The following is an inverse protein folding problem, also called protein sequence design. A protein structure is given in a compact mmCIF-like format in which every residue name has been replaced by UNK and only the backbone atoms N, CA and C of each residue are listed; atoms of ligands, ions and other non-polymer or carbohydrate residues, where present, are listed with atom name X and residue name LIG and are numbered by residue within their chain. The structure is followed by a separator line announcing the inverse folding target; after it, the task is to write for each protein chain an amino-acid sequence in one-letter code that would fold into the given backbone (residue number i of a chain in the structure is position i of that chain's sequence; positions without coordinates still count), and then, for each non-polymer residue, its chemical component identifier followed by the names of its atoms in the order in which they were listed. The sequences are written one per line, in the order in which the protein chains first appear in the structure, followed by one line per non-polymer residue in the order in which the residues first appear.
data_IF_313493715330
#
_entry.id   IF_313493715330
#
_cell.length_a   1.000
_cell.length_b   1.000
_cell.length_c   1.000
_cell.angle_alpha   90.00
_cell.angle_beta   90.00
_cell.angle_gamma   90.00
#
_symmetry.space_group_name_H-M   'P 1'
#
loop_
_entity.id
_entity.type
_entity.pdbx_description
1 polymer ?
#
# COMPACT_ATOMS: atom_id res chain seq x y z
N UNK A 1 -19.27 -1.42 21.02
CA UNK A 1 -19.99 -0.93 20.00
C UNK A 1 -18.52 0.43 19.78
N UNK A 2 -17.88 0.77 20.95
CA UNK A 2 -16.55 2.08 20.54
C UNK A 2 -15.51 0.87 20.22
N UNK A 3 -15.05 0.03 20.62
CA UNK A 3 -14.16 -0.64 19.97
C UNK A 3 -13.82 -0.82 18.48
N UNK A 4 -15.29 -0.96 17.78
CA UNK A 4 -15.47 -1.56 16.76
C UNK A 4 -15.15 0.01 16.29
N UNK A 5 -15.95 0.89 16.35
CA UNK A 5 -15.49 2.47 15.94
C UNK A 5 -14.50 2.98 15.73
N UNK A 6 -13.62 2.50 16.56
CA UNK A 6 -11.76 2.71 16.54
C UNK A 6 -11.39 1.98 15.79
N UNK A 7 -11.71 0.69 15.75
CA UNK A 7 -10.95 0.06 14.93
C UNK A 7 -11.12 0.43 12.96
N UNK A 8 -12.43 0.78 12.79
CA UNK A 8 -12.55 1.45 11.87
C UNK A 8 -11.71 2.64 11.46
N UNK A 9 -11.81 3.60 12.41
CA UNK A 9 -10.96 4.97 12.21
C UNK A 9 -9.64 4.50 11.72
N UNK A 10 -9.00 3.52 12.77
CA UNK A 10 -7.86 2.97 12.48
C UNK A 10 -7.44 2.68 11.14
N UNK A 11 -8.64 1.61 10.65
CA UNK A 11 -8.33 1.29 9.53
C UNK A 11 -8.53 2.15 8.45
N UNK A 12 -9.20 3.23 8.76
CA UNK A 12 -8.78 4.58 7.66
C UNK A 12 -8.01 5.49 7.75
N UNK A 13 -7.54 5.73 8.55
CA UNK A 13 -6.27 6.05 9.03
C UNK A 13 -5.04 5.60 7.90
N UNK A 14 -4.90 4.39 8.44
CA UNK A 14 -3.93 3.45 7.68
C UNK A 14 -4.05 3.02 6.34
N UNK A 15 -5.15 3.25 5.82
CA UNK A 15 -5.73 3.26 4.56
C UNK A 15 -4.94 4.16 4.01
N UNK A 16 -5.36 5.74 4.27
CA UNK A 16 -5.18 7.06 3.88
C UNK A 16 -3.46 6.62 3.72
N UNK A 17 -2.62 6.53 4.73
CA UNK A 17 -1.24 6.32 4.92
C UNK A 17 -0.42 5.16 3.16
N UNK A 18 -1.46 4.20 3.29
CA UNK A 18 -0.83 3.57 2.54
C UNK A 18 -1.18 4.01 1.19
N UNK A 19 -1.81 4.69 1.06
CA UNK A 19 -2.21 5.35 -1.04
C UNK A 19 -1.30 6.45 -0.64
N UNK A 20 -0.99 7.55 0.07
CA UNK A 20 -0.14 8.28 0.19
C UNK A 20 1.53 7.92 0.17
N UNK A 21 1.81 6.41 0.73
CA UNK A 21 3.26 5.71 0.09
C UNK A 21 3.15 5.32 -1.15
N UNK A 22 1.33 4.59 -1.76
CA UNK A 22 1.44 4.53 -3.04
C UNK A 22 1.81 5.36 -4.22
N UNK A 23 1.15 6.48 -3.68
CA UNK A 23 1.76 7.66 -5.00
C UNK A 23 2.87 8.60 -4.72
N UNK A 24 3.56 8.37 -3.93
CA UNK A 24 5.07 8.76 -3.51
C UNK A 24 6.08 7.40 -4.49
N UNK A 25 5.37 6.34 -3.80
CA UNK A 25 6.52 5.18 -4.66
C UNK A 25 6.04 5.15 -6.34
N UNK A 26 4.98 5.75 -6.95
CA UNK A 26 4.99 5.50 -8.44
C UNK A 26 5.37 6.69 -8.89
N UNK A 27 5.41 7.76 -8.00
CA UNK A 27 6.11 9.45 -8.30
C UNK A 27 7.89 9.20 -8.78
N UNK A 28 8.72 8.35 -7.72
CA UNK A 28 9.34 7.91 -7.62
C UNK A 28 10.44 7.10 -8.75
N UNK A 29 9.19 6.21 -8.98
CA UNK A 29 9.46 5.21 -10.13
C UNK A 29 9.52 5.91 -11.31
N UNK A 30 8.55 6.65 -11.35
CA UNK A 30 8.39 7.66 -12.92
C UNK A 30 10.01 7.81 -13.05
N UNK A 31 10.38 8.81 -11.96
CA UNK A 31 11.54 9.57 -11.45
C UNK A 31 13.21 9.19 -12.17
N UNK A 32 12.88 7.85 -11.58
CA UNK A 32 13.74 7.09 -11.84
C UNK A 32 14.35 5.85 -13.34
N UNK A 33 12.62 6.57 -13.61
CA UNK A 33 13.12 5.47 -15.00
C UNK A 33 13.45 6.40 -15.89
N UNK A 34 13.05 8.27 -15.91
CA UNK A 34 13.44 9.31 -16.32
C UNK A 34 14.99 9.67 -16.09
N UNK A 35 15.59 9.45 -14.83
CA UNK A 35 16.80 9.38 -14.50
C UNK A 35 17.91 8.21 -15.50
N UNK A 36 17.48 7.31 -15.14
CA UNK A 36 17.77 6.13 -16.28
C UNK A 36 17.51 6.23 -17.77
N UNK A 37 16.71 7.08 -18.36
CA UNK A 37 16.88 7.64 -19.55
C UNK A 37 17.82 8.19 -19.79
N UNK A 38 17.97 9.22 -18.93
CA UNK A 38 18.73 10.46 -19.10
C UNK A 38 20.52 9.89 -19.43
N UNK A 39 20.92 9.44 -18.51
CA UNK A 39 21.68 8.68 -18.16
C UNK A 39 22.36 7.73 -19.10
N UNK A 40 21.55 6.51 -19.75
CA UNK A 40 21.81 5.95 -20.96
C UNK A 40 22.22 6.89 -22.36
N UNK A 41 21.63 7.92 -22.03
CA UNK A 41 22.02 9.13 -23.52
C UNK A 41 23.40 9.66 -23.90
N UNK A 42 24.09 8.86 -22.62
CA UNK A 42 25.77 9.32 -22.43
C UNK A 42 26.50 8.42 -22.65
N UNK A 43 27.44 8.93 -23.74
CA UNK A 43 28.77 7.69 -24.36
C UNK A 43 29.77 7.58 -22.90
N UNK A 44 29.37 7.87 -22.03
CA UNK A 44 30.29 7.79 -20.77
C UNK A 44 29.71 6.45 -19.58
N UNK A 45 30.80 5.58 -19.86
CA UNK A 45 30.60 4.17 -19.46
C UNK A 45 30.55 4.50 -17.55
N UNK A 46 31.13 5.22 -16.84
CA UNK A 46 30.56 6.18 -15.24
C UNK A 46 29.46 5.79 -15.55
N UNK A 47 28.63 6.63 -16.14
CA UNK A 47 27.04 6.58 -16.21
C UNK A 47 26.08 5.24 -16.32
N UNK A 48 26.52 4.13 -17.20
CA UNK A 48 26.03 2.94 -17.04
C UNK A 48 25.81 2.78 -16.21
N UNK A 49 26.87 2.57 -14.79
CA UNK A 49 26.43 1.72 -13.35
C UNK A 49 25.23 2.67 -12.72
N UNK A 50 25.47 4.10 -12.81
CA UNK A 50 24.52 4.66 -12.09
C UNK A 50 23.00 4.72 -12.75
N UNK A 51 23.18 4.71 -14.27
CA UNK A 51 21.86 3.89 -14.73
C UNK A 51 21.18 2.72 -13.98
N UNK A 52 22.33 1.61 -14.13
CA UNK A 52 21.46 0.43 -13.99
C UNK A 52 21.39 0.75 -12.27
N UNK A 53 21.57 0.98 -11.46
CA UNK A 53 21.02 1.85 -10.06
C UNK A 53 19.83 1.94 -10.33
N UNK A 54 19.67 3.66 -11.12
CA UNK A 54 18.27 3.65 -11.35
C UNK A 54 16.99 2.86 -11.92
N UNK A 55 17.76 2.02 -12.68
CA UNK A 55 16.56 1.07 -13.59
C UNK A 55 15.79 0.46 -12.13
N UNK A 56 16.98 -0.26 -11.49
CA UNK A 56 16.55 -1.01 -9.90
C UNK A 56 15.93 -0.39 -9.12
N UNK A 57 16.17 0.78 -8.54
CA UNK A 57 15.16 1.83 -7.56
C UNK A 57 13.66 2.09 -8.39
N UNK A 58 13.65 2.22 -9.66
CA UNK A 58 12.23 2.38 -10.39
C UNK A 58 11.35 0.92 -10.09
N UNK A 59 12.16 -0.43 -10.28
CA UNK A 59 11.51 -1.45 -10.29
C UNK A 59 11.32 -1.94 -9.06
N UNK A 60 12.05 -1.27 -7.61
CA UNK A 60 11.79 -1.74 -6.57
C UNK A 60 10.45 -0.65 -6.22
N UNK A 61 10.49 0.60 -6.42
CA UNK A 61 9.22 1.70 -5.98
C UNK A 61 8.17 0.90 -6.93
N UNK A 62 8.14 0.27 -8.15
CA UNK A 62 6.89 -0.41 -8.64
C UNK A 62 6.44 -1.40 -8.11
N UNK A 63 6.93 -2.17 -6.96
CA UNK A 63 6.35 -3.03 -6.17
C UNK A 63 6.18 -2.76 -4.96
N UNK A 64 6.97 -2.00 -4.83
CA UNK A 64 6.65 -1.33 -3.34
C UNK A 64 4.99 -0.37 -3.60
N UNK A 65 4.68 0.31 -5.23
CA UNK A 65 3.48 0.62 -5.45
C UNK A 65 2.57 -0.68 -5.00
N UNK A 66 2.61 -1.66 -5.79
CA UNK A 66 2.00 -2.73 -6.11
C UNK A 66 1.57 -3.48 -4.32
N UNK A 67 2.19 -3.33 -3.56
CA UNK A 67 2.50 -3.94 -2.32
C UNK A 67 1.45 -2.91 -1.46
N UNK A 68 1.49 -1.77 -1.89
CA UNK A 68 0.44 -0.93 -0.76
C UNK A 68 -0.79 -0.72 -1.98
N UNK A 69 -1.30 -1.21 -2.76
CA UNK A 69 -2.31 -1.09 -3.41
C UNK A 69 -3.39 -2.75 -2.99
N UNK A 70 -2.52 -3.67 -2.48
CA UNK A 70 -2.89 -5.00 -1.98
C UNK A 70 -2.86 -4.92 -0.46
N UNK A 71 -2.20 -4.07 0.08
CA UNK A 71 -2.82 -3.51 1.57
C UNK A 71 -4.00 -2.89 1.44
N UNK A 72 -4.26 -1.99 0.88
CA UNK A 72 -5.25 -1.08 0.37
C UNK A 72 -7.15 -1.91 0.39
N UNK A 73 -6.53 -2.56 -0.88
CA UNK A 73 -7.47 -3.91 -1.27
C UNK A 73 -8.04 -5.05 0.47
N UNK A 74 -7.11 -4.87 0.95
CA UNK A 74 -7.06 -5.66 2.23
C UNK A 74 -8.29 -5.26 3.11
N UNK A 75 -7.82 -3.77 3.64
CA UNK A 75 -8.53 -3.31 4.05
C UNK A 75 -9.81 -2.47 4.14
N UNK A 76 -9.91 -2.44 2.43
CA UNK A 76 -11.32 -2.65 1.94
C UNK A 76 -12.18 -3.89 2.37
N UNK A 77 -11.32 -5.01 2.55
CA UNK A 77 -11.94 -6.17 2.85
C UNK A 77 -12.80 -6.33 4.27
N UNK A 78 -11.49 -5.68 4.92
CA UNK A 78 -11.67 -6.10 7.07
C UNK A 78 -12.89 -5.06 6.95
N UNK A 79 -12.74 -3.66 6.11
CA UNK A 79 -13.77 -2.89 6.56
C UNK A 79 -15.44 -3.36 6.08
N UNK A 80 -15.39 -3.76 4.75
CA UNK A 80 -16.61 -4.40 4.50
C UNK A 80 -17.12 -5.81 5.40
N UNK A 81 -16.10 -6.20 5.71
CA UNK A 81 -16.96 -7.68 6.85
C UNK A 81 -17.22 -6.54 8.36
N UNK A 82 -16.19 -6.14 8.69
CA UNK A 82 -16.95 -5.02 9.80
C UNK A 82 -18.57 -4.67 9.57
N UNK A 83 -18.69 -3.49 8.12
CA UNK A 83 -20.28 -3.64 7.70
C UNK A 83 -21.13 -4.45 7.89
N UNK A 84 -20.56 -5.48 7.54
CA UNK A 84 -22.04 -6.41 7.50
C UNK A 84 -22.02 -7.69 9.03
N UNK A 85 -20.70 -7.07 9.67
CA UNK A 85 -21.09 -7.78 10.99
C UNK A 85 -20.38 -9.23 11.16
N UNK A 86 -19.95 -9.58 10.15
CA UNK A 86 -18.72 -10.50 10.34
C UNK A 86 -17.84 -10.68 11.42
N UNK A 87 -17.18 -9.18 11.79
CA UNK A 87 -15.99 -9.13 12.51
C UNK A 87 -16.78 -8.50 13.59
N UNK A 88 -16.75 -9.44 14.96
CA UNK A 88 -17.15 -8.50 16.23
C UNK A 88 -18.43 -9.22 16.66
N UNK A 89 -19.12 -10.07 16.05
CA UNK A 89 -20.31 -10.69 16.21
C UNK A 89 -20.44 -12.18 16.63
N UNK A 90 -20.11 -12.11 18.04
CA UNK A 90 -20.85 -12.91 19.35
C UNK A 90 -20.49 -12.76 20.74
N UNK A 91 -21.22 -11.95 21.51
CA UNK A 91 -21.00 -11.91 23.02
C UNK A 91 -22.71 -11.69 23.32
N UNK A 92 -23.40 -12.86 23.13
CA UNK A 92 -24.32 -12.72 23.81
C UNK A 92 -25.84 -13.82 23.47
N UNK A 93 -25.70 -14.52 22.30
CA UNK A 93 -26.51 -15.53 22.06
C UNK A 93 -26.25 -16.92 22.74
N UNK A 94 -25.82 -16.70 23.73
CA UNK A 94 -25.95 -18.46 24.19
C UNK A 94 -26.52 -18.76 25.81
N UNK A 95 -27.95 -18.85 25.88
CA UNK A 95 -28.93 -19.63 26.90
C UNK A 95 -29.57 -18.41 27.72
N UNK A 96 -30.46 -18.64 27.69
CA UNK A 96 -31.72 -19.50 28.18
C UNK A 96 -33.37 -19.80 27.73
N UNK A 97 -33.23 -20.70 27.49
CA UNK A 97 -34.31 -21.58 26.71
C UNK A 97 -34.72 -22.20 28.08
N UNK A 98 -35.29 -21.63 29.59
CA UNK A 98 -36.61 -22.47 30.58
C UNK A 98 -36.89 -22.00 31.11
#
# INVERSE_FOLDING_TARGET
MENIQELKNTLSYIHSEINRIETMAGTLSTIEREHYKKLTNFDHTELVDIAVEEQNAARQLGTMKHMCLAIAQKIDGINSAIDRGEIGGDEGRATETH
#
